data_IF_105639279481
#
_entry.id   IF_105639279481
#
_cell.length_a   1.000
_cell.length_b   1.000
_cell.length_c   1.000
_cell.angle_alpha   90.00
_cell.angle_beta   90.00
_cell.angle_gamma   90.00
#
_symmetry.space_group_name_H-M   'P 1'
#
loop_
_entity.id
_entity.type
_entity.pdbx_description
1 polymer ?
#
# COMPACT_ATOMS: atom_id res chain seq x y z
N UNK A 1 10.19 -2.08 37.75
CA UNK A 1 9.74 -2.52 36.32
C UNK A 1 10.73 -1.32 35.33
N UNK A 2 11.27 -2.06 34.53
CA UNK A 2 12.09 -1.87 33.41
C UNK A 2 11.50 -1.25 32.75
N UNK A 3 11.25 0.42 32.85
CA UNK A 3 10.50 1.28 31.94
C UNK A 3 10.79 1.22 30.20
N UNK A 4 11.67 1.20 29.85
CA UNK A 4 12.58 0.78 28.61
C UNK A 4 11.08 -0.56 28.05
N UNK A 5 11.50 -1.71 28.57
CA UNK A 5 10.80 -2.80 28.05
C UNK A 5 9.09 -2.59 28.10
N UNK A 6 8.71 -1.74 29.06
CA UNK A 6 7.34 -1.56 28.56
C UNK A 6 6.89 -0.49 27.42
N UNK A 7 7.96 -0.02 27.57
CA UNK A 7 7.97 1.42 26.16
C UNK A 7 7.83 0.53 24.92
N UNK A 8 9.18 -0.64 24.61
CA UNK A 8 9.24 -1.11 23.65
C UNK A 8 7.96 -1.42 23.17
N UNK A 9 7.30 -2.41 24.55
CA UNK A 9 6.24 -3.28 24.40
C UNK A 9 4.96 -2.56 23.70
N UNK A 10 4.50 -1.53 24.08
CA UNK A 10 3.65 -0.50 23.84
C UNK A 10 4.11 -0.27 22.47
N UNK A 11 5.32 0.41 22.11
CA UNK A 11 5.78 0.86 20.67
C UNK A 11 5.51 -0.51 19.66
N UNK A 12 5.51 -1.63 20.36
CA UNK A 12 5.51 -2.31 18.88
C UNK A 12 3.73 -2.76 18.49
N UNK A 13 2.59 -2.26 19.93
CA UNK A 13 1.64 -2.50 19.93
C UNK A 13 1.27 -1.37 18.61
N UNK A 14 1.76 -0.30 18.94
CA UNK A 14 1.07 0.85 18.30
C UNK A 14 1.55 0.48 16.62
N UNK A 15 2.62 -0.12 16.41
CA UNK A 15 3.09 0.10 15.02
C UNK A 15 2.26 -1.07 14.11
N UNK A 16 1.89 -2.12 15.06
CA UNK A 16 0.94 -3.70 14.48
C UNK A 16 -0.12 -2.54 13.95
N UNK A 17 -1.01 -1.70 15.10
CA UNK A 17 -2.37 -1.35 15.47
C UNK A 17 -2.53 -0.28 14.16
N UNK A 18 -1.13 0.63 14.11
CA UNK A 18 -0.47 1.35 12.91
C UNK A 18 -0.72 0.92 11.33
N UNK A 19 -0.03 -0.18 11.24
CA UNK A 19 -0.25 -0.98 9.98
C UNK A 19 -1.34 -1.47 9.54
N UNK A 20 -2.59 -2.23 10.67
CA UNK A 20 -3.19 -2.88 10.36
C UNK A 20 -4.48 -1.67 9.94
N UNK A 21 -4.16 -0.42 10.85
CA UNK A 21 -5.22 0.80 10.22
C UNK A 21 -4.31 0.91 8.70
N UNK A 22 -3.71 1.56 8.65
CA UNK A 22 -2.88 1.62 7.19
C UNK A 22 -3.22 0.88 5.96
N UNK A 23 -3.35 -0.80 6.06
CA UNK A 23 -3.88 -1.48 5.22
C UNK A 23 -5.31 -1.85 5.10
N UNK A 24 -5.98 -1.33 6.12
CA UNK A 24 -7.24 -1.05 6.26
C UNK A 24 -8.11 -0.04 5.52
N UNK A 25 -7.44 1.19 5.67
CA UNK A 25 -7.61 2.51 5.03
C UNK A 25 -7.39 2.62 3.22
N UNK A 26 -6.32 1.56 3.01
CA UNK A 26 -5.94 1.65 1.77
C UNK A 26 -6.71 1.01 0.98
N UNK A 27 -7.25 -0.49 1.84
CA UNK A 27 -8.27 -1.36 1.36
C UNK A 27 -9.80 -0.93 0.88
N UNK A 28 -10.28 0.30 1.74
CA UNK A 28 -11.26 1.04 1.81
C UNK A 28 -11.14 2.14 0.89
N UNK A 29 -10.52 2.65 0.42
CA UNK A 29 -9.75 3.57 -0.63
C UNK A 29 -10.16 3.01 -1.95
N UNK A 30 -9.64 1.25 -2.03
CA UNK A 30 -9.19 1.38 -3.55
C UNK A 30 -11.03 0.45 -3.58
N UNK A 31 -12.11 0.21 -2.74
CA UNK A 31 -13.18 -0.33 -2.58
C UNK A 31 -14.12 1.16 -3.08
N UNK A 32 -13.96 2.27 -2.93
CA UNK A 32 -14.56 3.73 -3.26
C UNK A 32 -14.24 3.86 -4.19
N UNK A 33 -12.83 3.90 -4.99
CA UNK A 33 -12.55 4.03 -6.16
C UNK A 33 -13.42 2.89 -7.34
N UNK A 34 -13.66 2.03 -7.10
CA UNK A 34 -14.66 1.04 -7.44
C UNK A 34 -15.69 1.26 -7.63
N UNK A 35 -16.54 1.61 -6.72
CA UNK A 35 -17.93 2.23 -6.45
C UNK A 35 -18.36 3.71 -7.77
N UNK A 36 -16.95 4.25 -7.52
CA UNK A 36 -17.05 5.74 -8.21
C UNK A 36 -16.80 5.53 -9.55
N UNK A 37 -16.00 4.29 -10.25
CA UNK A 37 -15.97 3.81 -11.70
C UNK A 37 -17.61 3.41 -12.45
N UNK A 38 -18.36 2.74 -11.33
CA UNK A 38 -19.28 2.17 -11.25
C UNK A 38 -20.52 3.44 -11.61
N UNK A 39 -20.17 4.33 -11.03
CA UNK A 39 -21.32 5.87 -10.74
C UNK A 39 -20.61 6.18 -12.28
N UNK A 40 -19.52 6.22 -12.87
CA UNK A 40 -18.78 7.13 -14.27
C UNK A 40 -19.95 6.52 -15.11
N UNK A 41 -20.20 5.05 -15.17
CA UNK A 41 -21.41 4.62 -15.97
C UNK A 41 -22.46 4.64 -16.01
N UNK A 42 -23.06 4.52 -14.74
CA UNK A 42 -24.65 5.03 -14.67
C UNK A 42 -24.50 6.63 -15.00
N UNK A 43 -23.74 7.23 -14.85
CA UNK A 43 -23.95 8.82 -15.06
C UNK A 43 -23.70 8.93 -16.28
N UNK A 44 -22.81 8.26 -17.40
CA UNK A 44 -22.65 8.09 -18.75
C UNK A 44 -24.44 7.57 -19.69
N UNK A 45 -24.63 6.40 -19.01
CA UNK A 45 -26.27 6.27 -19.60
C UNK A 45 -27.15 7.54 -19.08
N UNK A 46 -27.43 7.79 -17.77
CA UNK A 46 -27.75 8.83 -17.27
C UNK A 46 -27.69 10.16 -18.33
N UNK A 47 -26.70 10.42 -19.16
CA UNK A 47 -26.39 11.80 -20.14
C UNK A 47 -27.29 11.83 -21.06
N UNK A 48 -27.44 10.29 -21.62
CA UNK A 48 -28.20 10.44 -22.72
C UNK A 48 -27.73 11.04 -24.09
N UNK A 49 -26.81 11.36 -24.38
CA UNK A 49 -26.65 12.13 -25.55
C UNK A 49 -25.91 13.65 -25.55
N UNK A 50 -26.25 14.41 -23.99
CA UNK A 50 -26.05 15.75 -23.83
C UNK A 50 -24.13 15.56 -23.98
N UNK A 51 -24.47 16.21 -24.75
CA UNK A 51 -22.83 16.72 -24.66
C UNK A 51 -22.17 17.36 -23.84
N UNK A 52 -22.96 18.10 -23.27
CA UNK A 52 -22.43 19.14 -22.11
C UNK A 52 -22.50 18.24 -20.94
N UNK A 53 -23.44 17.14 -20.38
CA UNK A 53 -23.46 15.77 -19.49
C UNK A 53 -22.19 14.99 -19.69
N UNK A 54 -21.98 14.73 -21.00
CA UNK A 54 -21.33 13.50 -21.51
C UNK A 54 -19.75 14.15 -21.29
N UNK A 55 -19.05 15.58 -21.55
CA UNK A 55 -17.91 16.18 -21.00
C UNK A 55 -17.82 15.84 -19.65
N UNK A 56 -18.37 16.57 -19.39
CA UNK A 56 -18.29 16.16 -17.65
C UNK A 56 -18.24 14.77 -16.68
N UNK A 57 -18.88 14.26 -17.36
CA UNK A 57 -18.71 12.18 -17.08
C UNK A 57 -16.86 11.95 -17.76
N UNK A 58 -16.62 12.23 -18.99
CA UNK A 58 -15.26 12.33 -19.07
C UNK A 58 -14.26 13.00 -18.35
N UNK A 59 -14.54 13.89 -17.64
CA UNK A 59 -13.81 14.05 -16.68
C UNK A 59 -13.56 13.63 -15.95
N UNK A 60 -14.63 13.39 -14.95
CA UNK A 60 -14.66 12.50 -13.90
C UNK A 60 -14.40 11.43 -14.04
N UNK A 61 -14.92 10.24 -15.30
CA UNK A 61 -14.39 9.27 -15.25
C UNK A 61 -12.46 9.19 -15.94
N UNK A 62 -11.91 10.20 -16.17
CA UNK A 62 -10.52 10.36 -16.75
C UNK A 62 -9.84 10.43 -15.48
N UNK A 63 -10.25 11.38 -14.31
CA UNK A 63 -9.68 11.23 -12.75
C UNK A 63 -9.84 10.24 -11.91
N UNK A 64 -11.14 9.45 -11.99
CA UNK A 64 -11.21 8.05 -11.82
C UNK A 64 -10.54 7.05 -12.21
N UNK A 65 -10.39 6.60 -13.64
CA UNK A 65 -9.57 5.90 -13.79
C UNK A 65 -7.91 6.07 -13.69
N UNK A 66 -7.40 7.27 -13.54
CA UNK A 66 -5.93 7.46 -13.28
C UNK A 66 -5.57 7.04 -11.97
N UNK A 67 -6.56 7.43 -10.55
CA UNK A 67 -6.52 6.92 -9.56
C UNK A 67 -6.72 5.58 -9.69
N UNK A 68 -7.50 4.86 -10.49
CA UNK A 68 -7.93 3.73 -10.03
C UNK A 68 -6.36 2.26 -10.74
N UNK A 69 -5.84 3.00 -11.96
CA UNK A 69 -4.49 2.67 -12.54
C UNK A 69 -3.71 2.70 -11.12
N UNK A 70 -3.21 3.79 -10.55
CA UNK A 70 -2.24 3.71 -9.88
C UNK A 70 -2.74 2.86 -8.56
N UNK A 71 -3.79 3.00 -8.02
CA UNK A 71 -4.08 2.28 -7.02
C UNK A 71 -4.61 0.78 -6.96
N UNK A 72 -4.27 -0.13 -8.30
CA UNK A 72 -4.25 -1.67 -8.52
C UNK A 72 -2.98 -1.91 -8.75
N UNK A 73 -2.05 -1.23 -9.00
CA UNK A 73 -0.80 -1.73 -9.23
C UNK A 73 0.17 -1.14 -8.08
N UNK A 74 0.00 0.03 -7.47
CA UNK A 74 1.00 0.42 -6.67
C UNK A 74 0.40 -0.19 -5.16
N UNK A 75 -0.90 0.14 -4.96
CA UNK A 75 -1.51 -0.40 -3.66
C UNK A 75 -1.45 -1.70 -3.21
N UNK A 76 -1.16 -2.79 -3.52
CA UNK A 76 -0.94 -4.26 -2.99
C UNK A 76 0.55 -4.19 -2.66
N UNK A 77 1.26 -3.75 -3.74
CA UNK A 77 2.79 -3.83 -3.24
C UNK A 77 2.84 -2.93 -1.99
N UNK A 78 2.72 -1.50 -1.74
CA UNK A 78 2.55 -0.96 -0.68
C UNK A 78 1.96 -1.27 0.80
N UNK A 79 1.12 -2.40 0.73
CA UNK A 79 0.29 -3.22 1.94
C UNK A 79 1.71 -4.11 1.89
N UNK A 80 2.50 -4.51 1.08
CA UNK A 80 3.12 -5.86 1.18
C UNK A 80 4.48 -5.57 1.64
N UNK A 81 4.91 -3.88 1.19
CA UNK A 81 6.14 -3.11 1.97
C UNK A 81 5.46 -3.21 3.54
N UNK A 82 4.41 -3.05 4.16
CA UNK A 82 4.07 -1.96 5.37
C UNK A 82 4.06 -3.82 6.44
N UNK A 83 3.43 -4.47 5.47
CA UNK A 83 3.51 -5.86 6.05
C UNK A 83 5.03 -6.76 6.42
N UNK A 84 5.84 -6.33 6.00
CA UNK A 84 6.83 -6.88 5.85
C UNK A 84 8.19 -6.05 6.75
N UNK A 85 7.56 -4.79 6.56
CA UNK A 85 8.25 -3.84 7.50
C UNK A 85 8.03 -3.81 9.34
N UNK A 86 6.80 -4.46 9.30
CA UNK A 86 5.92 -4.81 10.60
C UNK A 86 6.57 -6.37 10.94
N UNK A 87 6.52 -6.78 10.08
CA UNK A 87 7.29 -8.41 10.64
C UNK A 87 8.73 -8.24 10.70
N UNK A 88 9.85 -7.14 10.31
CA UNK A 88 11.04 -6.59 10.35
C UNK A 88 11.48 -6.07 11.95
N UNK A 89 10.20 -5.31 12.30
CA UNK A 89 10.14 -4.77 13.28
C UNK A 89 9.76 -6.16 14.61
N UNK A 90 8.86 -6.40 14.33
CA UNK A 90 8.62 -7.87 15.27
C UNK A 90 9.70 -8.94 15.36
N UNK A 91 10.03 -9.39 14.36
CA UNK A 91 11.57 -10.14 14.79
C UNK A 91 12.80 -9.61 15.07
N UNK A 92 13.08 -8.26 15.16
CA UNK A 92 14.22 -7.32 15.23
C UNK A 92 14.37 -7.76 16.80
N UNK A 93 12.78 -6.86 17.22
CA UNK A 93 12.03 -7.08 18.78
C UNK A 93 12.84 -8.20 20.00
N UNK A 94 11.95 -9.29 18.86
CA UNK A 94 12.10 -10.56 19.42
C UNK A 94 13.68 -11.08 19.68
N UNK A 95 14.31 -11.05 18.81
CA UNK A 95 15.95 -11.55 18.83
C UNK A 95 16.22 -9.95 19.72
N UNK A 96 16.45 -9.28 19.65
CA UNK A 96 16.99 -7.89 21.17
C UNK A 96 16.38 -8.75 22.45
N UNK A 97 15.08 -9.52 22.55
CA UNK A 97 14.78 -10.03 24.03
C UNK A 97 14.71 -11.39 24.28
N UNK A 98 15.54 -12.09 23.09
CA UNK A 98 16.18 -13.10 23.48
C UNK A 98 17.50 -13.03 23.86
N UNK A 99 18.13 -12.28 23.24
CA UNK A 99 19.57 -12.01 23.73
C UNK A 99 20.28 -11.88 24.60
N UNK A 100 19.22 -11.48 25.68
CA UNK A 100 19.22 -11.29 27.48
C UNK A 100 19.42 -12.91 28.15
N UNK A 101 18.94 -13.85 27.16
CA UNK A 101 18.39 -15.00 27.52
C UNK A 101 19.79 -16.31 27.70
N UNK A 102 20.24 -16.89 28.49
CA UNK A 102 21.63 -18.00 28.54
C UNK A 102 20.27 -19.22 27.87
N UNK A 103 21.09 -20.10 27.34
CA UNK A 103 20.54 -21.43 27.27
C UNK A 103 20.50 -21.65 25.08
N UNK A 104 20.55 -22.95 24.81
CA UNK A 104 20.56 -23.39 23.44
C UNK A 104 19.41 -22.77 22.91
N UNK A 105 17.90 -23.33 23.48
CA UNK A 105 16.97 -22.67 23.10
C UNK A 105 16.68 -21.57 22.73
N UNK A 106 17.35 -20.52 23.60
CA UNK A 106 17.54 -19.14 23.28
C UNK A 106 18.40 -18.84 22.32
N UNK A 107 19.11 -19.17 22.03
CA UNK A 107 20.84 -18.86 21.08
C UNK A 107 19.90 -19.53 19.71
N UNK A 108 19.05 -20.65 19.32
CA UNK A 108 18.73 -20.76 18.23
C UNK A 108 17.24 -20.03 17.74
N UNK A 109 16.37 -19.78 19.02
CA UNK A 109 15.58 -18.98 18.30
C UNK A 109 16.05 -17.44 17.80
N UNK A 110 16.95 -16.94 18.89
CA UNK A 110 17.56 -15.64 18.38
C UNK A 110 18.17 -15.68 17.19
N UNK A 111 18.67 -16.75 16.41
CA UNK A 111 19.34 -17.05 15.20
C UNK A 111 18.30 -16.76 14.61
N UNK A 112 16.99 -17.33 14.84
CA UNK A 112 15.83 -17.69 13.67
C UNK A 112 15.14 -16.45 13.39
N UNK A 113 15.31 -15.26 14.67
CA UNK A 113 14.58 -14.21 14.63
C UNK A 113 15.14 -13.26 13.83
N UNK A 114 16.90 -13.27 14.13
CA UNK A 114 17.76 -12.59 13.15
C UNK A 114 17.51 -12.81 11.94
N UNK A 115 17.68 -14.05 11.51
CA UNK A 115 17.43 -14.52 10.33
C UNK A 115 15.85 -13.73 9.70
N UNK A 116 15.13 -13.66 10.48
CA UNK A 116 13.63 -13.75 9.74
C UNK A 116 13.62 -11.77 9.68
N UNK A 117 14.47 -11.40 10.48
CA UNK A 117 14.91 -10.16 10.30
C UNK A 117 14.80 -9.22 8.86
N UNK A 118 16.52 -10.20 8.86
CA UNK A 118 16.68 -9.95 7.55
C UNK A 118 15.76 -9.80 6.27
N UNK A 119 15.61 -11.45 6.22
CA UNK A 119 14.82 -12.00 5.60
C UNK A 119 13.48 -10.48 5.36
N UNK A 120 12.61 -10.14 5.88
CA UNK A 120 11.74 -9.01 5.87
C UNK A 120 12.22 -7.80 5.67
N UNK A 121 13.37 -7.51 5.98
CA UNK A 121 14.08 -6.05 5.55
C UNK A 121 14.01 -6.38 3.70
N UNK A 122 14.67 -7.21 3.69
CA UNK A 122 14.88 -7.45 2.18
C UNK A 122 13.58 -7.71 1.27
N UNK A 123 12.70 -8.41 1.96
CA UNK A 123 11.37 -8.21 1.22
C UNK A 123 10.85 -6.88 1.00
N UNK A 124 10.67 -6.12 2.40
CA UNK A 124 10.16 -4.81 2.10
C UNK A 124 10.89 -3.99 1.54
N UNK A 125 12.38 -3.89 0.97
CA UNK A 125 13.15 -3.29 -0.01
C UNK A 125 12.81 -4.12 -1.52
N UNK A 126 12.75 -5.52 -1.45
CA UNK A 126 12.28 -5.72 -3.06
C UNK A 126 10.91 -5.09 -3.02
N UNK A 127 9.88 -4.99 -2.44
CA UNK A 127 8.38 -4.80 -2.81
C UNK A 127 8.45 -2.95 -2.79
N UNK A 128 9.14 -2.61 -1.65
CA UNK A 128 9.30 -1.00 -2.48
C UNK A 128 10.07 -0.60 -3.21
N UNK A 129 11.07 -1.04 -3.80
CA UNK A 129 11.72 -1.03 -5.44
C UNK A 129 10.55 -0.95 -6.55
N UNK A 130 10.12 -2.84 -6.41
CA UNK A 130 8.86 -2.91 -7.40
C UNK A 130 7.73 -2.03 -7.34
N UNK A 131 7.47 -1.41 -5.83
CA UNK A 131 6.50 -0.16 -6.13
C UNK A 131 7.04 1.09 -6.67
N UNK A 132 8.44 0.95 -6.22
CA UNK A 132 9.20 2.37 -7.12
C UNK A 132 9.45 2.52 -8.51
N UNK A 133 9.92 1.31 -9.54
CA UNK A 133 10.00 1.44 -10.47
C UNK A 133 8.34 1.45 -11.34
N UNK A 134 7.50 0.82 -10.48
CA UNK A 134 5.90 0.89 -11.29
C UNK A 134 5.50 2.15 -11.04
N UNK A 135 5.52 3.15 -10.10
CA UNK A 135 5.36 4.19 -10.06
C UNK A 135 6.33 5.52 -11.17
N UNK A 136 7.70 4.79 -11.60
CA UNK A 136 8.30 5.55 -12.65
C UNK A 136 7.98 5.29 -13.90
N UNK A 137 7.72 4.07 -14.18
CA UNK A 137 7.57 3.51 -15.34
C UNK A 137 6.09 3.56 -16.10
N UNK A 138 5.00 3.35 -14.88
CA UNK A 138 3.48 3.70 -15.00
C UNK A 138 3.56 5.17 -16.10
N UNK A 139 3.13 5.01 -17.38
CA UNK A 139 3.17 5.87 -18.45
C UNK A 139 1.42 6.85 -17.74
N UNK A 140 2.03 7.80 -17.22
CA UNK A 140 0.91 9.12 -17.30
C UNK A 140 0.23 9.00 -18.04
N UNK A 141 -0.63 8.64 -18.67
CA UNK A 141 -1.57 8.77 -19.60
C UNK A 141 -2.46 10.05 -19.88
N UNK A 142 -1.54 11.33 -20.51
CA UNK A 142 -2.35 12.39 -20.80
C UNK A 142 -3.52 11.92 -21.79
N UNK A 143 -4.89 11.76 -21.04
CA UNK A 143 -5.66 12.27 -21.80
C UNK A 143 -6.51 13.17 -22.74
N UNK A 144 -5.19 14.30 -22.54
CA UNK A 144 -5.31 15.53 -23.02
C UNK A 144 -5.07 15.80 -24.29
N UNK A 145 -4.36 14.37 -24.76
CA UNK A 145 -4.34 14.38 -26.59
C UNK A 145 -5.12 14.09 -27.17
N UNK A 146 -6.16 12.91 -26.24
CA UNK A 146 -7.37 12.60 -26.79
C UNK A 146 -7.92 13.68 -27.91
N UNK A 147 -8.23 14.85 -26.66
CA UNK A 147 -9.20 15.67 -27.51
C UNK A 147 -8.89 17.13 -28.54
N UNK A 148 -7.48 16.82 -28.56
CA UNK A 148 -6.62 17.59 -29.92
C UNK A 148 -7.13 16.58 -31.27
N UNK A 149 -7.30 15.59 -31.40
CA UNK A 149 -7.28 14.72 -32.75
C UNK A 149 -8.83 14.73 -32.99
N UNK A 150 -9.74 15.36 -32.40
CA UNK A 150 -11.18 15.31 -33.08
C UNK A 150 -11.43 16.88 -33.67
N UNK A 151 -10.15 17.15 -34.03
CA UNK A 151 -10.34 19.02 -34.53
C UNK A 151 -9.50 18.91 -35.94
N UNK A 152 -9.42 17.50 -36.30
CA UNK A 152 -9.08 18.00 -37.90
C UNK A 152 -10.40 17.36 -38.53
#
# INVERSE_FOLDING_TARGET
MNSWGFATGIGLLAATLATIAFVAYRRWESASLQRDADLARTLRDLADGDAVRLAAVDEFESTVYRRLFYSSVIGPRLRSVAWALLGAVLAGAGALALDQLDGVVAMVLWGVLLAATVVFALAALGFAAAAAFQAATTPRVDLSDADTDDEE
#
